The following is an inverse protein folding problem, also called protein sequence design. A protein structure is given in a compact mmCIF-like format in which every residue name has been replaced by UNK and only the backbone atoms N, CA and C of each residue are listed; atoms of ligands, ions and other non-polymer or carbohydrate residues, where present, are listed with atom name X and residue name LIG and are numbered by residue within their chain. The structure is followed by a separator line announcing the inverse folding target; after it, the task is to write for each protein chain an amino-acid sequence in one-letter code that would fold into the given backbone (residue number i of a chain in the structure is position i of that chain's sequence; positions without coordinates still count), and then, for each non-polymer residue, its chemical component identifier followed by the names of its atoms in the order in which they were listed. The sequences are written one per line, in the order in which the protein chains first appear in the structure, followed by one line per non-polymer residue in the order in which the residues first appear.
data_IF_573655013499
#
_entry.id   IF_573655013499
#
_cell.length_a   1.000
_cell.length_b   1.000
_cell.length_c   1.000
_cell.angle_alpha   90.00
_cell.angle_beta   90.00
_cell.angle_gamma   90.00
#
_symmetry.space_group_name_H-M   'P 1'
#
loop_
_entity.id
_entity.type
_entity.pdbx_description
1 polymer ?
#
# COMPACT_ATOMS: atom_id res chain seq x y z
N UNK A 1 3.76 11.95 7.44
CA UNK A 1 3.13 12.05 6.11
C UNK A 1 1.68 12.30 6.31
N UNK A 2 1.43 12.52 4.55
CA UNK A 2 0.41 13.25 3.95
C UNK A 2 -0.79 11.81 3.55
N UNK A 3 -0.48 10.63 4.06
CA UNK A 3 -1.75 9.99 3.93
C UNK A 3 -1.18 8.85 2.49
N UNK A 4 -2.53 9.25 1.93
CA UNK A 4 -2.64 8.68 0.27
C UNK A 4 -2.36 10.23 -0.55
N UNK A 5 -0.96 10.43 -0.41
CA UNK A 5 -0.54 11.71 -1.33
C UNK A 5 0.64 11.43 -2.34
N UNK A 6 0.87 10.09 -2.41
CA UNK A 6 1.51 9.29 -3.43
C UNK A 6 2.95 9.80 -2.93
N UNK A 7 3.57 10.35 -1.49
CA UNK A 7 4.67 9.76 -1.52
C UNK A 7 5.80 9.41 -1.75
N UNK A 8 5.63 7.78 -1.89
CA UNK A 8 5.88 6.83 -2.08
C UNK A 8 7.02 6.90 -3.73
N UNK A 9 5.86 7.71 -5.25
CA UNK A 9 6.09 7.71 -6.37
C UNK A 9 7.14 9.15 -6.25
N UNK A 10 7.00 10.07 -5.06
CA UNK A 10 7.64 11.24 -5.61
C UNK A 10 8.77 11.45 -4.47
N UNK A 11 8.68 10.69 -3.52
CA UNK A 11 10.32 10.34 -3.26
C UNK A 11 10.64 8.73 -3.31
N UNK A 12 10.83 8.69 -3.77
CA UNK A 12 10.95 6.95 -4.26
C UNK A 12 12.89 6.46 -3.62
N UNK A 13 13.46 7.13 -3.40
CA UNK A 13 14.69 6.80 -2.22
C UNK A 13 14.34 6.70 -0.78
N UNK A 14 13.26 7.24 -0.31
CA UNK A 14 13.28 7.46 1.30
C UNK A 14 12.64 6.22 1.60
N UNK A 15 10.98 6.34 1.34
CA UNK A 15 10.15 5.55 2.12
C UNK A 15 10.57 3.92 1.97
N UNK A 16 10.88 3.46 0.03
CA UNK A 16 10.65 2.07 -0.51
C UNK A 16 11.95 1.67 0.79
N UNK A 17 13.23 2.64 1.21
CA UNK A 17 13.83 2.18 1.80
C UNK A 17 14.00 1.44 3.38
N UNK A 18 12.87 2.09 3.64
CA UNK A 18 12.38 1.51 4.86
C UNK A 18 12.36 0.01 5.43
N UNK A 19 12.49 -0.63 6.35
CA UNK A 19 12.97 -1.75 6.92
C UNK A 19 10.60 -2.49 6.57
N UNK A 20 9.69 -1.57 6.92
CA UNK A 20 8.34 -2.28 6.93
C UNK A 20 7.52 -2.32 5.21
N UNK A 21 8.82 -1.51 4.29
CA UNK A 21 8.71 -1.02 3.11
C UNK A 21 9.16 -2.15 2.04
N UNK A 22 9.94 -2.58 3.00
CA UNK A 22 10.78 -3.61 1.97
C UNK A 22 10.10 -4.86 0.41
N UNK A 23 10.21 -4.69 -0.68
CA UNK A 23 9.90 -5.05 -1.85
C UNK A 23 9.10 -3.74 -3.00
N UNK A 24 8.48 -3.00 -1.74
CA UNK A 24 7.50 -2.22 -2.32
C UNK A 24 8.23 -0.87 -3.60
N UNK A 25 9.33 -1.19 -3.28
CA UNK A 25 10.22 -0.76 -5.09
C UNK A 25 9.92 -1.28 -6.25
N UNK A 26 9.72 -2.44 -6.33
CA UNK A 26 9.30 -2.93 -7.39
C UNK A 26 7.82 -2.54 -8.09
N UNK A 27 6.55 -2.08 -7.47
CA UNK A 27 5.26 -1.52 -7.69
C UNK A 27 5.57 0.20 -7.89
N UNK A 28 6.76 0.55 -7.26
CA UNK A 28 7.12 2.06 -7.61
C UNK A 28 7.73 2.60 -8.57
N UNK A 29 8.75 1.51 -9.00
CA UNK A 29 9.03 1.84 -10.27
C UNK A 29 8.38 1.52 -11.53
N UNK A 30 7.31 0.24 -11.19
CA UNK A 30 6.10 0.23 -12.42
C UNK A 30 5.29 1.37 -12.75
N UNK A 31 5.08 2.49 -11.61
CA UNK A 31 4.21 3.23 -11.61
C UNK A 31 4.73 4.48 -12.24
N UNK A 32 5.78 4.82 -12.00
CA UNK A 32 6.78 6.20 -12.18
C UNK A 32 6.18 6.34 -13.49
N UNK A 33 6.90 5.39 -14.21
CA UNK A 33 6.39 5.67 -15.95
C UNK A 33 5.16 5.96 -16.31
N UNK A 34 4.29 5.86 -15.66
CA UNK A 34 2.57 6.32 -15.55
C UNK A 34 2.36 8.05 -15.57
N UNK A 35 3.38 8.67 -14.08
CA UNK A 35 3.30 9.95 -14.38
C UNK A 35 3.48 10.79 -15.08
N UNK A 36 4.67 10.25 -16.15
CA UNK A 36 5.17 11.39 -17.30
C UNK A 36 4.40 10.89 -18.18
N UNK A 37 3.91 9.98 -18.51
CA UNK A 37 2.83 9.64 -19.13
C UNK A 37 1.37 10.28 -19.38
N UNK A 38 0.92 10.26 -18.49
CA UNK A 38 -0.35 11.07 -17.49
C UNK A 38 -0.14 12.00 -16.78
N UNK A 39 0.90 13.40 -17.02
CA UNK A 39 1.01 14.35 -16.23
C UNK A 39 -0.09 15.21 -15.83
N UNK A 40 -1.55 15.17 -15.84
CA UNK A 40 -2.75 15.32 -15.79
C UNK A 40 -3.44 14.72 -14.41
N UNK A 41 -2.55 13.80 -13.74
CA UNK A 41 -2.82 12.55 -13.00
C UNK A 41 -2.04 12.61 -11.77
N UNK A 42 -2.09 13.09 -10.70
CA UNK A 42 -1.00 13.18 -9.37
C UNK A 42 -0.80 11.77 -8.74
N UNK A 43 0.11 11.41 -7.82
CA UNK A 43 0.77 10.60 -7.39
C UNK A 43 -0.02 9.51 -6.62
N UNK A 44 -0.24 10.22 -5.67
CA UNK A 44 -1.60 9.94 -4.67
C UNK A 44 -2.90 9.33 -5.74
N UNK A 45 -3.30 9.89 -6.82
CA UNK A 45 -4.61 9.48 -7.45
C UNK A 45 -4.03 8.07 -8.42
N UNK A 46 -2.97 8.12 -8.97
CA UNK A 46 -2.49 7.21 -9.57
C UNK A 46 -2.38 6.10 -8.50
N UNK A 47 -1.47 6.25 -7.69
CA UNK A 47 -1.70 4.98 -7.11
C UNK A 47 -2.61 4.04 -6.34
N UNK A 48 -3.66 5.50 -6.01
CA UNK A 48 -5.60 4.74 -5.82
C UNK A 48 -5.95 4.02 -6.65
N UNK A 49 -5.99 5.09 -8.19
CA UNK A 49 -6.44 4.02 -9.24
C UNK A 49 -6.00 2.80 -9.73
N UNK A 50 -4.60 2.75 -9.60
CA UNK A 50 -3.77 1.55 -10.17
C UNK A 50 -4.27 0.59 -9.11
N UNK A 51 -4.22 0.54 -7.42
CA UNK A 51 -4.99 -0.60 -6.87
C UNK A 51 -6.46 -0.84 -7.36
N UNK A 52 -7.10 -0.22 -7.31
CA UNK A 52 -8.80 -0.12 -7.34
C UNK A 52 -9.17 -0.99 -9.39
N UNK A 53 -7.86 -0.30 -9.88
CA UNK A 53 -8.15 -1.25 -10.96
C UNK A 53 -7.15 -2.62 -11.21
N UNK A 54 -6.42 -3.27 -10.31
CA UNK A 54 -5.81 -4.35 -9.69
C UNK A 54 -6.81 -4.79 -9.26
N UNK A 55 -7.44 -4.34 -8.05
CA UNK A 55 -8.30 -5.13 -7.23
C UNK A 55 -9.86 -5.95 -8.26
N UNK A 56 -10.11 -5.00 -9.64
CA UNK A 56 -11.25 -5.12 -10.14
C UNK A 56 -11.04 -6.70 -11.04
N UNK A 57 -9.43 -6.48 -11.51
CA UNK A 57 -9.10 -8.07 -11.80
C UNK A 57 -9.31 -9.23 -11.22
N UNK A 58 -9.54 -9.34 -9.68
CA UNK A 58 -9.79 -10.31 -9.10
C UNK A 58 -11.21 -10.72 -8.92
N UNK A 59 -11.50 -12.37 -9.30
CA UNK A 59 -13.01 -12.94 -9.19
C UNK A 59 -13.26 -12.48 -8.07
N UNK A 60 -14.95 -12.30 -7.70
CA UNK A 60 -15.19 -11.69 -6.31
C UNK A 60 -14.83 -10.58 -5.21
N UNK A 61 -13.70 -10.24 -5.93
CA UNK A 61 -13.37 -8.96 -5.17
C UNK A 61 -14.94 -7.52 -5.58
N UNK A 62 -14.51 -6.44 -4.65
CA UNK A 62 -15.63 -4.88 -5.29
C UNK A 62 -14.73 -4.31 -6.03
N UNK A 63 -16.49 -3.57 -6.52
CA UNK A 63 -15.84 -2.49 -7.37
C UNK A 63 -15.40 -0.80 -5.94
N UNK A 64 -14.31 -1.24 -6.12
CA UNK A 64 -13.79 0.12 -4.95
C UNK A 64 -14.27 1.33 -5.56
N UNK A 65 -14.54 2.10 -4.77
CA UNK A 65 -14.77 4.02 -5.04
C UNK A 65 -13.78 4.16 -5.28
N UNK A 66 -13.39 5.12 -6.25
CA UNK A 66 -12.47 5.70 -6.79
C UNK A 66 -12.86 7.68 -6.73
N UNK A 67 -12.42 8.35 -5.65
CA UNK A 67 -12.41 9.60 -5.71
C UNK A 67 -11.25 10.35 -6.21
N UNK A 68 -11.29 10.94 -7.20
CA UNK A 68 -9.65 11.92 -7.58
C UNK A 68 -9.59 13.19 -6.94
N UNK A 69 -8.76 13.79 -7.30
CA UNK A 69 -8.29 15.42 -6.44
C UNK A 69 -7.39 15.93 -5.74
N UNK A 70 -6.62 14.43 -4.87
CA UNK A 70 -4.98 14.29 -4.60
C UNK A 70 -4.22 15.62 -4.90
N UNK A 71 -3.53 16.34 -3.60
CA UNK A 71 -2.19 16.91 -4.39
C UNK A 71 -1.12 15.68 -4.14
N UNK A 72 -0.34 16.26 -4.85
CA UNK A 72 1.13 15.65 -5.06
C UNK A 72 1.64 15.81 -3.85
N UNK A 73 2.46 14.67 -2.67
CA UNK A 73 3.13 15.11 -1.16
C UNK A 73 4.31 16.14 -1.17
N UNK A 74 4.41 16.43 -0.43
CA UNK A 74 5.40 17.96 -0.49
C UNK A 74 6.28 17.46 0.54
N UNK A 75 6.46 16.28 1.09
CA UNK A 75 7.10 15.79 2.28
C UNK A 75 7.42 13.95 1.95
N UNK A 76 8.63 13.85 2.07
CA UNK A 76 7.80 11.97 2.47
C UNK A 76 7.67 11.78 4.13
N UNK A 77 7.15 10.34 4.17
CA UNK A 77 6.64 10.24 5.58
C UNK A 77 7.73 9.29 6.23
N UNK A 78 8.05 9.68 7.99
CA UNK A 78 9.27 9.08 8.70
C UNK A 78 8.48 7.83 9.19
N UNK A 79 9.65 6.93 9.10
CA UNK A 79 9.91 5.30 9.40
C UNK A 79 8.40 5.60 10.61
N UNK A 80 8.28 3.94 10.53
CA UNK A 80 7.50 3.30 12.27
C UNK A 80 6.01 3.73 11.98
N UNK A 81 5.18 4.02 10.66
CA UNK A 81 4.21 4.46 10.11
C UNK A 81 3.27 2.91 9.77
N UNK A 82 4.07 2.27 9.31
CA UNK A 82 3.42 1.13 8.84
C UNK A 82 3.61 -0.10 9.43
N UNK A 83 2.86 -0.59 10.01
CA UNK A 83 2.28 -1.86 10.62
C UNK A 83 3.28 -2.88 10.34
N UNK A 84 3.65 -4.01 10.76
CA UNK A 84 5.17 -5.27 10.33
C UNK A 84 4.38 -6.44 11.24
N UNK A 85 4.79 -7.34 10.52
CA UNK A 85 4.01 -9.24 11.03
C UNK A 85 4.58 -9.22 12.31
N UNK A 86 5.35 -8.99 12.85
CA UNK A 86 5.82 -9.18 13.90
C UNK A 86 5.20 -8.50 15.26
N UNK A 87 4.31 -7.84 14.97
CA UNK A 87 4.04 -6.15 16.03
C UNK A 87 2.68 -7.20 16.57
N UNK A 88 2.50 -6.49 18.06
CA UNK A 88 1.73 -7.42 18.54
C UNK A 88 -0.14 -6.65 18.17
N UNK A 89 -1.26 -7.28 18.54
CA UNK A 89 -2.63 -6.66 18.14
C UNK A 89 -2.67 -5.15 18.60
N UNK A 90 -2.43 -5.18 19.99
CA UNK A 90 -2.45 -3.61 20.49
C UNK A 90 -1.84 -2.80 19.50
N UNK A 91 -0.45 -2.92 19.47
CA UNK A 91 0.25 -1.83 18.20
C UNK A 91 -0.33 -1.85 16.98
N UNK A 92 -0.59 -3.03 16.37
CA UNK A 92 -1.30 -2.75 15.06
C UNK A 92 -2.84 -1.91 15.60
N UNK A 93 -3.94 -2.33 16.22
CA UNK A 93 -5.23 -1.41 16.36
C UNK A 93 -4.37 -0.12 17.08
N UNK A 94 -3.46 -0.31 17.95
CA UNK A 94 -3.66 1.37 17.88
C UNK A 94 -2.47 2.65 16.64
N UNK A 95 -2.07 2.07 15.69
CA UNK A 95 -1.52 1.89 14.52
C UNK A 95 -3.02 2.50 13.47
N UNK A 96 -3.79 1.66 13.57
CA UNK A 96 -4.59 2.21 12.45
C UNK A 96 -5.37 3.24 13.38
N UNK A 97 -6.11 3.37 14.27
CA UNK A 97 -6.56 4.29 15.18
C UNK A 97 -6.07 5.76 14.50
N UNK A 98 -4.66 5.65 15.35
CA UNK A 98 -3.53 6.66 14.97
C UNK A 98 -4.09 7.50 13.80
N UNK A 99 -4.12 6.48 12.43
CA UNK A 99 -3.60 6.97 10.74
C UNK A 99 -4.98 7.28 10.08
N UNK A 100 -6.12 7.00 10.92
CA UNK A 100 -7.77 7.54 10.39
C UNK A 100 -8.94 7.16 10.94
N UNK A 101 -8.50 7.12 12.60
CA UNK A 101 -9.31 6.20 13.42
C UNK A 101 -10.42 4.65 13.07
N UNK A 102 -9.22 4.28 12.66
CA UNK A 102 -10.25 2.74 11.84
C UNK A 102 -10.67 1.71 13.29
N UNK A 103 -11.60 1.43 13.14
CA UNK A 103 -12.01 0.27 14.33
C UNK A 103 -11.65 -0.81 14.05
N UNK A 104 -11.13 -1.86 15.16
CA UNK A 104 -10.67 -3.16 14.87
C UNK A 104 -11.10 -4.06 13.79
N UNK A 105 -12.59 -3.82 13.26
CA UNK A 105 -13.56 -4.64 12.36
C UNK A 105 -13.11 -3.78 11.07
N UNK A 106 -12.76 -3.05 11.04
CA UNK A 106 -12.37 -2.25 9.54
C UNK A 106 -10.55 -2.68 9.46
N UNK A 107 -9.93 -2.85 10.51
CA UNK A 107 -8.90 -3.51 10.32
C UNK A 107 -8.97 -4.57 10.10
N UNK A 108 -9.42 -5.56 10.55
CA UNK A 108 -9.64 -7.03 9.74
C UNK A 108 -10.62 -6.99 8.68
N UNK A 109 -11.41 -5.81 8.02
CA UNK A 109 -11.90 -5.95 6.98
C UNK A 109 -10.75 -5.94 5.63
N UNK A 110 -9.77 -5.09 6.42
CA UNK A 110 -8.53 -4.45 5.21
C UNK A 110 -7.81 -6.00 4.85
N UNK A 111 -7.71 -6.39 6.46
CA UNK A 111 -6.75 -7.73 5.42
C UNK A 111 -7.19 -8.52 4.92
N UNK A 112 -8.71 -8.71 4.22
CA UNK A 112 -9.25 -9.41 2.75
C UNK A 112 -8.31 -9.39 2.41
N UNK A 113 -7.64 -7.90 1.89
CA UNK A 113 -6.38 -8.04 0.80
C UNK A 113 -5.58 -9.53 0.69
N UNK A 114 -5.02 -9.97 2.13
CA UNK A 114 -4.22 -10.98 2.39
C UNK A 114 -4.55 -12.00 1.04
N UNK A 115 -6.22 -11.93 1.10
CA UNK A 115 -6.47 -13.02 0.13
C UNK A 115 -6.32 -13.57 -1.08
N UNK A 116 -5.41 -11.93 -1.54
CA UNK A 116 -4.43 -11.58 -2.93
C UNK A 116 -3.46 -12.05 -3.02
N UNK A 117 -2.77 -12.17 -1.58
CA UNK A 117 -1.60 -11.67 -1.35
C UNK A 117 -0.66 -12.99 -1.06
N UNK A 118 0.92 -12.69 -1.49
CA UNK A 118 2.04 -13.52 -1.20
C UNK A 118 3.21 -12.80 -0.17
N UNK A 119 4.46 -13.05 -0.05
CA UNK A 119 5.13 -12.60 0.58
C UNK A 119 6.56 -13.05 -0.11
N UNK A 120 7.58 -12.11 -0.39
CA UNK A 120 8.89 -12.61 -1.02
C UNK A 120 9.86 -12.25 -0.13
N UNK A 121 10.32 -11.80 0.71
CA UNK A 121 10.97 -11.05 1.54
C UNK A 121 11.28 -11.34 3.04
N UNK A 122 9.84 -12.03 3.77
CA UNK A 122 10.11 -12.61 4.83
C UNK A 122 10.64 -13.71 5.25
N UNK A 123 10.84 -15.02 4.34
CA UNK A 123 11.40 -15.42 4.35
C UNK A 123 12.72 -15.89 3.23
N UNK A 124 13.90 -15.53 3.54
CA UNK A 124 15.00 -14.97 1.99
C UNK A 124 15.23 -16.74 1.72
N UNK A 125 14.49 -17.37 1.89
CA UNK A 125 14.80 -18.70 1.01
C UNK A 125 13.98 -19.12 0.02
N UNK A 126 12.36 -18.26 0.33
CA UNK A 126 11.28 -18.48 -0.50
C UNK A 126 10.99 -16.77 -1.23
N UNK A 127 10.20 -17.40 -2.66
CA UNK A 127 9.46 -16.10 -3.34
C UNK A 127 8.57 -16.73 -3.36
N UNK A 128 7.60 -15.81 -3.77
CA UNK A 128 6.08 -15.99 -4.03
C UNK A 128 5.40 -16.89 -3.07
N UNK A 129 5.25 -16.84 -2.12
CA UNK A 129 4.88 -17.53 -0.70
C UNK A 129 3.58 -16.89 -0.24
N UNK A 130 2.29 -17.91 -0.64
CA UNK A 130 1.11 -17.57 -0.68
C UNK A 130 0.48 -17.40 0.31
N UNK A 131 -0.77 -16.34 0.96
CA UNK A 131 -1.20 -16.09 2.26
C UNK A 131 -2.20 -17.70 2.41
N UNK A 132 -3.09 -17.50 1.21
CA UNK A 132 -3.67 -18.92 0.89
C UNK A 132 -3.44 -20.00 0.51
N UNK A 133 -4.54 -20.77 -0.23
CA UNK A 133 -4.31 -21.41 -1.01
C UNK A 133 -4.46 -21.15 -2.62
N UNK A 134 -5.39 -19.83 -2.54
CA UNK A 134 -5.80 -19.40 -3.80
C UNK A 134 -5.50 -17.69 -4.12
N UNK A 135 -4.13 -17.21 -4.16
CA UNK A 135 -3.56 -16.09 -4.23
C UNK A 135 -4.13 -15.33 -5.55
#
# INVERSE_FOLDING_TARGET
GGGADGSMLIFPTVEPAFFPNLGIADSVNNLIPFLSQFPTITAGDLVQFAAAAATALRHGAPQLEFLAGRPNATAPAIDGLIPEPQDDVTKILARFDDAGGFTPAEVVALLASHSIARADHVDPTLDAAPFDSTP
#
